data_IF_465015120621
#
_entry.id   IF_465015120621
#
_cell.length_a   1.000
_cell.length_b   1.000
_cell.length_c   1.000
_cell.angle_alpha   90.00
_cell.angle_beta   90.00
_cell.angle_gamma   90.00
#
_symmetry.space_group_name_H-M   'P 1'
#
loop_
_entity.id
_entity.type
_entity.pdbx_description
1 polymer ?
#
# COMPACT_ATOMS: atom_id res chain seq x y z
N UNK A 1 5.16 -23.25 -13.58
CA UNK A 1 4.32 -22.03 -14.23
C UNK A 1 5.35 -21.26 -14.64
N UNK A 2 5.60 -20.56 -15.72
CA UNK A 2 6.50 -19.46 -16.25
C UNK A 2 6.53 -18.03 -15.33
N UNK A 3 7.31 -17.90 -15.00
CA UNK A 3 7.52 -16.58 -13.72
C UNK A 3 6.25 -15.69 -14.27
N UNK A 4 6.84 -15.00 -15.74
CA UNK A 4 6.40 -13.85 -15.78
C UNK A 4 4.70 -14.11 -16.30
N UNK A 5 4.17 -15.45 -16.27
CA UNK A 5 2.79 -15.35 -16.46
C UNK A 5 1.92 -15.58 -15.10
N UNK A 6 2.50 -15.97 -13.90
CA UNK A 6 2.01 -15.56 -12.51
C UNK A 6 2.21 -14.61 -11.96
N UNK A 7 3.56 -13.28 -12.60
CA UNK A 7 3.54 -12.15 -12.90
C UNK A 7 2.13 -11.30 -12.98
N UNK A 8 2.20 -11.66 -14.32
CA UNK A 8 1.21 -10.93 -15.25
C UNK A 8 -0.62 -11.26 -14.41
N UNK A 9 -0.77 -12.44 -14.46
CA UNK A 9 -2.28 -12.62 -13.24
C UNK A 9 -2.23 -12.08 -11.88
N UNK A 10 -1.21 -12.36 -11.17
CA UNK A 10 -1.49 -11.41 -10.15
C UNK A 10 -1.63 -10.26 -10.41
N UNK A 11 -0.73 -9.36 -11.20
CA UNK A 11 -1.41 -7.75 -11.09
C UNK A 11 -2.75 -7.80 -12.03
N UNK A 12 -3.10 -8.70 -12.99
CA UNK A 12 -4.36 -8.66 -13.47
C UNK A 12 -5.33 -8.60 -12.41
N UNK A 13 -5.13 -9.65 -11.59
CA UNK A 13 -6.00 -10.01 -9.86
C UNK A 13 -6.18 -8.43 -9.59
N UNK A 14 -5.44 -7.88 -8.49
CA UNK A 14 -4.99 -6.89 -8.25
C UNK A 14 -5.95 -5.53 -8.99
N UNK A 15 -5.70 -5.53 -9.82
CA UNK A 15 -5.94 -4.58 -10.78
C UNK A 15 -7.86 -4.47 -10.71
N UNK A 16 -7.71 -5.82 -11.13
CA UNK A 16 -9.65 -6.57 -11.30
C UNK A 16 -10.06 -6.25 -9.74
N UNK A 17 -9.49 -6.68 -8.82
CA UNK A 17 -10.33 -6.74 -7.49
C UNK A 17 -10.28 -5.40 -6.75
N UNK A 18 -9.38 -3.75 -7.71
CA UNK A 18 -9.38 -2.73 -7.58
C UNK A 18 -10.56 -2.05 -7.90
N UNK A 19 -10.48 -2.26 -9.46
CA UNK A 19 -11.46 -1.90 -9.83
C UNK A 19 -13.30 -2.09 -9.78
N UNK A 20 -12.97 -3.68 -9.54
CA UNK A 20 -14.63 -4.06 -8.82
C UNK A 20 -14.71 -3.54 -7.46
N UNK A 21 -13.88 -3.18 -6.43
CA UNK A 21 -14.03 -2.64 -5.08
C UNK A 21 -14.80 -1.48 -5.27
N UNK A 22 -13.81 -0.42 -6.07
CA UNK A 22 -14.30 1.02 -6.97
C UNK A 22 -15.76 0.73 -7.34
N UNK A 23 -15.75 0.17 -7.95
CA UNK A 23 -17.31 0.25 -8.68
C UNK A 23 -18.43 0.19 -7.70
N UNK A 24 -18.28 -0.82 -6.79
CA UNK A 24 -19.27 -0.52 -5.91
C UNK A 24 -19.89 0.49 -5.19
N UNK A 25 -19.46 1.69 -5.46
CA UNK A 25 -19.70 3.06 -5.02
C UNK A 25 -20.72 3.10 -5.58
N UNK A 26 -21.03 2.72 -7.39
CA UNK A 26 -22.19 2.77 -8.20
C UNK A 26 -23.58 2.47 -7.25
N UNK A 27 -23.28 1.49 -6.46
CA UNK A 27 -24.24 1.09 -6.13
C UNK A 27 -25.10 1.56 -4.79
N UNK A 28 -23.99 2.46 -4.04
CA UNK A 28 -24.65 3.18 -3.04
C UNK A 28 -24.82 4.11 -3.33
N UNK A 29 -26.11 4.59 -3.41
CA UNK A 29 -27.37 6.03 -3.87
C UNK A 29 -26.93 6.85 -2.55
N UNK A 30 -26.80 6.18 -1.14
CA UNK A 30 -26.65 7.36 -0.55
C UNK A 30 -25.61 6.79 0.75
N UNK A 31 -25.32 7.82 1.50
CA UNK A 31 -24.07 8.13 2.52
C UNK A 31 -23.87 6.98 3.61
N UNK A 32 -23.10 6.17 3.26
CA UNK A 32 -22.86 4.47 4.02
C UNK A 32 -22.97 5.16 5.72
N UNK A 33 -23.43 4.25 6.34
CA UNK A 33 -23.53 5.01 8.01
C UNK A 33 -22.38 5.04 8.48
N UNK A 34 -21.90 5.73 9.41
CA UNK A 34 -20.81 5.85 10.11
C UNK A 34 -20.19 4.62 10.73
N UNK A 35 -20.79 3.60 11.23
CA UNK A 35 -20.89 2.51 11.77
C UNK A 35 -20.47 1.09 10.50
N UNK A 36 -21.23 1.32 9.30
CA UNK A 36 -20.57 0.72 8.77
C UNK A 36 -18.88 1.36 7.62
N UNK A 37 -18.75 2.67 7.90
CA UNK A 37 -17.49 3.11 7.46
C UNK A 37 -16.46 2.43 8.28
N UNK A 38 -16.82 2.77 9.49
CA UNK A 38 -15.86 2.46 10.70
C UNK A 38 -15.32 0.89 10.29
N UNK A 39 -16.63 -0.07 10.10
CA UNK A 39 -16.25 -1.50 10.18
C UNK A 39 -14.93 -1.92 8.75
N UNK A 40 -15.46 -1.48 7.71
CA UNK A 40 -15.01 -1.41 6.70
C UNK A 40 -13.73 -0.56 6.64
N UNK A 41 -13.13 0.16 7.22
CA UNK A 41 -11.83 0.94 7.59
C UNK A 41 -11.06 -0.14 7.84
N UNK A 42 -11.85 -0.50 9.33
CA UNK A 42 -11.21 -1.67 10.58
C UNK A 42 -10.95 -2.58 9.82
N UNK A 43 -11.70 -3.63 9.02
CA UNK A 43 -11.16 -4.90 8.31
C UNK A 43 -10.06 -3.90 7.27
N UNK A 44 -10.41 -2.82 6.63
CA UNK A 44 -9.18 -2.67 5.74
C UNK A 44 -7.85 -2.85 6.31
N UNK A 45 -7.67 -1.87 7.44
CA UNK A 45 -6.57 -1.83 8.00
C UNK A 45 -6.14 -2.78 8.94
N UNK A 46 -6.72 -3.57 9.41
CA UNK A 46 -6.41 -5.03 9.49
C UNK A 46 -5.69 -5.91 8.61
N UNK A 47 -6.27 -5.78 7.35
CA UNK A 47 -5.87 -6.68 6.08
C UNK A 47 -4.46 -5.72 6.13
N UNK A 48 -4.17 -4.75 6.35
CA UNK A 48 -2.79 -4.22 5.37
C UNK A 48 -2.17 -4.47 6.74
N UNK A 49 -2.20 -4.31 8.03
CA UNK A 49 -1.26 -4.93 9.06
C UNK A 49 -0.70 -6.05 8.94
N UNK A 50 -1.78 -7.22 8.48
CA UNK A 50 -1.08 -8.58 8.61
C UNK A 50 -0.40 -8.70 7.17
N UNK A 51 -0.93 -8.23 6.37
CA UNK A 51 -0.06 -8.26 4.60
C UNK A 51 1.40 -7.39 5.19
N UNK A 52 1.71 -6.52 5.78
CA UNK A 52 2.63 -5.90 6.19
C UNK A 52 3.70 -6.92 6.88
N UNK A 53 3.06 -7.48 8.34
CA UNK A 53 3.77 -8.50 8.99
C UNK A 53 4.48 -9.68 7.97
N UNK A 54 3.26 -10.37 7.68
CA UNK A 54 3.34 -12.00 7.49
C UNK A 54 3.93 -11.63 5.72
N UNK A 55 3.79 -10.94 5.09
CA UNK A 55 3.92 -10.75 3.39
C UNK A 55 5.37 -9.87 3.44
N UNK A 56 5.82 -9.43 4.32
CA UNK A 56 6.90 -8.18 3.74
C UNK A 56 7.55 -7.86 5.23
N UNK A 57 7.60 -7.84 6.13
CA UNK A 57 8.18 -7.37 8.00
C UNK A 57 9.18 -8.92 7.87
N UNK A 58 8.10 -10.50 8.13
CA UNK A 58 8.72 -11.93 8.70
C UNK A 58 9.96 -12.31 7.17
N UNK A 59 9.54 -12.13 5.63
CA UNK A 59 10.20 -12.31 4.82
C UNK A 59 11.41 -11.83 4.47
N UNK A 60 11.20 -10.22 4.95
CA UNK A 60 12.50 -9.23 4.81
C UNK A 60 13.61 -10.07 5.58
N UNK A 61 13.04 -10.21 7.31
CA UNK A 61 14.28 -10.83 8.32
C UNK A 61 14.49 -11.99 7.66
N UNK A 62 14.08 -13.09 7.36
CA UNK A 62 14.55 -14.68 7.05
C UNK A 62 15.37 -14.08 5.73
N UNK A 63 15.66 -13.06 5.03
CA UNK A 63 16.20 -13.10 3.63
C UNK A 63 17.67 -12.19 4.52
N UNK A 64 17.19 -11.44 5.05
CA UNK A 64 18.27 -10.96 6.22
C UNK A 64 19.49 -11.62 6.78
N UNK A 65 18.49 -13.01 7.25
CA UNK A 65 19.47 -13.91 8.24
C UNK A 65 20.74 -14.28 8.17
N UNK A 66 21.15 -14.39 6.71
CA UNK A 66 22.66 -14.95 6.08
C UNK A 66 23.71 -13.92 5.82
N UNK A 67 23.16 -12.69 5.79
CA UNK A 67 23.93 -11.37 5.92
C UNK A 67 24.26 -10.95 7.10
N UNK A 68 23.26 -11.05 7.54
CA UNK A 68 23.12 -9.81 9.26
C UNK A 68 23.11 -10.90 10.67
N UNK A 69 23.13 -12.39 10.11
CA UNK A 69 23.13 -13.21 11.98
C UNK A 69 22.15 -12.20 12.51
N UNK A 70 22.46 -12.56 14.16
CA UNK A 70 21.68 -11.74 15.00
C UNK A 70 21.33 -10.42 14.87
N UNK A 71 21.65 -9.40 13.59
CA UNK A 71 20.93 -8.58 13.51
C UNK A 71 20.21 -8.17 12.17
N UNK A 72 19.81 -9.26 11.51
CA UNK A 72 19.14 -9.35 10.44
C UNK A 72 17.48 -8.80 10.64
N UNK A 73 17.01 -8.63 11.67
CA UNK A 73 15.60 -7.64 12.40
C UNK A 73 16.16 -6.00 11.81
N UNK A 74 17.72 -6.08 11.53
CA UNK A 74 17.98 -4.20 11.62
C UNK A 74 17.29 -3.45 9.87
N UNK A 75 17.78 -4.05 8.92
CA UNK A 75 17.39 -3.91 7.93
C UNK A 75 15.53 -3.60 7.37
N UNK A 76 14.96 -4.50 7.82
CA UNK A 76 13.45 -3.97 8.48
C UNK A 76 13.07 -3.31 9.13
N UNK A 77 13.52 -3.16 10.26
CA UNK A 77 13.31 -1.97 11.59
C UNK A 77 13.80 -0.73 10.50
N UNK A 78 15.15 -0.43 9.80
CA UNK A 78 15.29 1.25 9.08
C UNK A 78 14.41 1.12 8.06
N UNK A 79 13.83 0.28 7.41
CA UNK A 79 13.20 0.53 5.95
C UNK A 79 11.80 0.82 6.54
N UNK A 80 11.11 0.53 7.86
CA UNK A 80 9.95 0.75 8.52
C UNK A 80 10.01 2.47 9.06
N UNK A 81 11.45 2.77 9.46
CA UNK A 81 11.23 4.20 10.02
C UNK A 81 11.86 5.02 8.60
N UNK A 82 12.43 4.49 7.79
CA UNK A 82 12.56 5.59 6.17
C UNK A 82 11.26 5.99 5.77
N UNK A 83 10.68 4.45 5.59
CA UNK A 83 8.97 4.55 4.93
C UNK A 83 8.16 5.59 5.55
N UNK A 84 7.85 5.49 6.91
CA UNK A 84 7.09 6.54 7.88
C UNK A 84 7.86 7.62 7.57
N UNK A 85 9.48 8.21 7.40
CA UNK A 85 9.61 9.43 7.24
C UNK A 85 9.17 9.99 5.80
N UNK A 86 9.18 8.97 4.91
CA UNK A 86 9.41 9.13 3.72
C UNK A 86 7.53 9.54 3.52
N UNK A 87 6.47 9.19 4.33
CA UNK A 87 5.47 9.10 4.19
C UNK A 87 4.70 10.86 4.80
N UNK A 88 5.62 10.94 6.08
CA UNK A 88 5.38 11.76 6.65
C UNK A 88 5.83 13.55 5.97
N UNK A 89 7.22 13.14 4.75
CA UNK A 89 7.39 14.12 3.95
C UNK A 89 6.39 14.44 2.57
N UNK A 90 5.73 13.38 2.18
CA UNK A 90 5.05 13.05 1.21
C UNK A 90 3.61 13.95 1.72
N UNK A 91 3.08 13.71 2.85
CA UNK A 91 1.94 14.28 3.09
C UNK A 91 2.46 15.88 3.76
N UNK A 92 3.81 16.31 3.93
CA UNK A 92 3.64 18.11 3.50
C UNK A 92 3.63 18.57 2.12
N UNK A 93 4.25 17.89 1.16
CA UNK A 93 4.08 17.91 -0.11
C UNK A 93 2.86 18.02 -0.98
N UNK A 94 2.20 17.55 -0.15
CA UNK A 94 0.90 16.92 -1.06
C UNK A 94 -0.50 17.83 -0.46
N UNK A 95 -1.22 18.84 -1.60
CA UNK A 95 -2.50 19.28 -0.94
C UNK A 95 -3.24 18.55 -0.29
N UNK A 96 -3.55 17.97 0.59
CA UNK A 96 -5.21 17.12 0.65
C UNK A 96 -5.83 17.84 2.19
N UNK A 97 -7.67 17.39 2.03
CA UNK A 97 -7.81 18.03 3.21
C UNK A 97 -8.16 16.50 4.10
N UNK A 98 -8.40 16.62 5.48
CA UNK A 98 -8.89 15.88 6.38
C UNK A 98 -10.10 15.58 6.51
N UNK A 99 -10.80 14.79 5.84
CA UNK A 99 -12.43 14.40 6.13
C UNK A 99 -12.43 14.59 7.48
N UNK A 100 -13.51 15.67 7.76
CA UNK A 100 -13.91 16.09 9.40
C UNK A 100 -14.07 17.66 9.77
N UNK A 101 -12.49 17.66 9.37
CA UNK A 101 -11.68 19.29 10.04
C UNK A 101 -12.08 20.70 9.58
N UNK A 102 -12.35 20.11 7.83
CA UNK A 102 -12.41 21.44 6.89
C UNK A 102 -10.94 22.19 6.50
N UNK A 103 -9.79 21.46 7.68
CA UNK A 103 -8.32 22.05 7.37
C UNK A 103 -7.88 21.71 6.07
N UNK A 104 -6.97 22.54 4.94
CA UNK A 104 -6.25 22.45 4.26
C UNK A 104 -4.99 22.13 4.62
N UNK A 105 -4.19 21.22 4.69
CA UNK A 105 -3.03 20.46 4.82
C UNK A 105 -2.25 20.74 3.72
N UNK A 106 -0.89 20.81 3.66
CA UNK A 106 0.40 21.22 2.65
C UNK A 106 -0.33 22.43 2.06
N UNK A 107 0.74 22.53 0.92
CA UNK A 107 0.47 23.73 -0.10
C UNK A 107 -1.03 24.24 -0.58
N UNK A 108 -1.42 25.57 -0.15
CA UNK A 108 -2.51 25.99 -1.07
C UNK A 108 -2.74 25.34 -2.19
N UNK A 109 -3.45 24.73 -2.58
CA UNK A 109 -3.75 24.86 -4.61
C UNK A 109 -5.24 25.13 -4.85
N UNK A 110 -4.83 25.37 -5.67
CA UNK A 110 -6.04 25.70 -6.62
C UNK A 110 -7.28 24.32 -7.36
N UNK A 111 -6.83 23.00 -6.22
CA UNK A 111 -7.56 22.22 -7.13
C UNK A 111 -8.67 21.94 -6.34
N UNK A 112 -9.71 21.62 -7.04
CA UNK A 112 -10.88 20.95 -6.23
C UNK A 112 -10.69 19.59 -5.15
N UNK A 113 -11.66 19.28 -4.77
CA UNK A 113 -12.09 18.76 -3.22
C UNK A 113 -11.74 17.00 -3.94
N UNK A 114 -11.79 17.07 -5.27
CA UNK A 114 -12.04 15.12 -6.06
C UNK A 114 -10.57 15.25 -6.33
N UNK A 115 -10.01 16.42 -6.89
CA UNK A 115 -8.30 16.27 -7.55
C UNK A 115 -7.65 16.38 -6.09
N UNK A 116 -7.64 16.78 -5.32
CA UNK A 116 -6.54 16.99 -4.01
C UNK A 116 -6.83 14.94 -3.46
N UNK A 117 -7.82 14.37 -3.46
CA UNK A 117 -8.05 13.33 -2.97
C UNK A 117 -7.33 12.43 -3.75
N UNK A 118 -7.74 12.43 -5.07
CA UNK A 118 -7.22 12.01 -6.22
C UNK A 118 -5.59 11.82 -5.87
N UNK A 119 -4.92 12.77 -5.95
CA UNK A 119 -3.19 13.02 -5.89
C UNK A 119 -3.29 12.37 -4.29
N UNK A 120 -4.03 12.88 -3.29
CA UNK A 120 -3.71 12.15 -2.03
C UNK A 120 -3.49 10.33 -2.43
N UNK A 121 -4.67 9.99 -2.52
CA UNK A 121 -4.96 8.49 -2.92
C UNK A 121 -3.69 7.31 -4.00
N UNK A 122 -3.35 8.47 -5.19
CA UNK A 122 -2.22 8.06 -6.22
C UNK A 122 -1.04 8.25 -5.03
N UNK A 123 -0.95 9.04 -4.45
CA UNK A 123 0.81 9.12 -4.14
C UNK A 123 1.07 8.25 -2.94
N UNK A 124 0.22 7.82 -2.25
CA UNK A 124 0.06 6.43 -1.11
C UNK A 124 0.21 5.31 -1.84
N UNK A 125 -0.64 4.87 -2.83
CA UNK A 125 -0.43 3.93 -3.56
C UNK A 125 0.65 3.49 -4.62
N UNK A 126 1.88 4.74 -4.32
CA UNK A 126 3.15 4.52 -5.26
C UNK A 126 3.90 3.49 -4.61
N UNK A 127 4.12 3.65 -3.37
CA UNK A 127 4.66 2.82 -2.04
C UNK A 127 4.26 1.42 -1.98
N UNK A 128 3.02 1.28 -1.93
CA UNK A 128 2.58 -0.13 -2.22
C UNK A 128 2.23 -0.73 -3.57
N UNK A 129 2.30 -0.56 -4.97
CA UNK A 129 2.27 -0.70 -6.18
C UNK A 129 3.97 -0.93 -5.87
N UNK A 130 5.30 -0.77 -6.05
CA UNK A 130 6.52 -0.61 -5.23
C UNK A 130 6.98 -2.18 -4.87
N UNK A 131 6.59 -2.27 -3.31
CA UNK A 131 6.45 -3.41 -2.30
C UNK A 131 5.86 -4.60 -3.17
N UNK A 132 4.44 -4.38 -3.72
CA UNK A 132 4.23 -5.23 -4.58
C UNK A 132 5.09 -5.78 -5.95
N UNK A 133 5.64 -5.06 -6.46
CA UNK A 133 6.58 -5.16 -7.87
C UNK A 133 7.79 -5.57 -7.32
N UNK A 134 8.47 -5.35 -6.01
CA UNK A 134 9.52 -6.36 -5.14
C UNK A 134 9.05 -7.79 -5.26
N UNK A 135 8.03 -7.77 -4.41
CA UNK A 135 7.71 -8.88 -4.05
C UNK A 135 7.60 -10.10 -5.24
N UNK A 136 7.19 -9.33 -6.20
CA UNK A 136 6.85 -10.23 -7.50
C UNK A 136 8.30 -10.68 -7.93
N UNK A 137 9.17 -9.33 -8.39
CA UNK A 137 10.74 -9.39 -8.81
C UNK A 137 11.34 -10.70 -7.83
N UNK A 138 11.07 -10.47 -6.75
CA UNK A 138 11.92 -11.45 -6.07
C UNK A 138 11.60 -12.65 -5.68
N UNK A 139 10.28 -13.38 -6.24
CA UNK A 139 9.95 -14.60 -6.13
C UNK A 139 10.37 -14.91 -7.60
N UNK A 140 10.15 -14.15 -8.71
CA UNK A 140 10.64 -14.56 -9.96
C UNK A 140 12.55 -15.30 -9.94
N UNK A 141 13.35 -14.29 -9.63
CA UNK A 141 14.46 -14.34 -9.30
C UNK A 141 14.96 -15.90 -8.14
N UNK A 142 14.19 -15.80 -7.30
CA UNK A 142 14.61 -17.41 -6.28
C UNK A 142 13.50 -18.74 -7.02
N UNK A 143 12.67 -18.25 -7.51
CA UNK A 143 12.49 -19.58 -8.50
C UNK A 143 13.38 -19.75 -10.01
N UNK A 144 14.05 -18.82 -10.14
CA UNK A 144 14.65 -19.34 -11.47
C UNK A 144 16.33 -19.99 -10.83
N UNK A 145 16.83 -19.83 -9.47
CA UNK A 145 17.37 -20.41 -8.50
C UNK A 145 17.30 -21.65 -8.23
N UNK A 146 16.29 -22.33 -8.32
CA UNK A 146 15.39 -23.63 -7.62
C UNK A 146 15.59 -24.39 -8.60
N UNK A 147 15.70 -23.75 -10.04
CA UNK A 147 15.38 -24.51 -11.59
C UNK A 147 16.40 -25.11 -11.52
#
# INVERSE_FOLDING_TARGET
MNNTLITIIGFSIIFLMTTLGSSLVFFFKKDISKNINSFLLGIAGGIMVAASIWSLIMPSIAMSEETFGKFAWLPAAASIILGGIILALLDKIVPHMHNGTHQEEGPKSHFSKSMKLFFAVTLHNIPEGLAVGFAFGAAAVAGENTA
#
